data_IF_221097438325
#
_entry.id   IF_221097438325
#
_cell.length_a   1.000
_cell.length_b   1.000
_cell.length_c   1.000
_cell.angle_alpha   90.00
_cell.angle_beta   90.00
_cell.angle_gamma   90.00
#
_symmetry.space_group_name_H-M   'P 1'
#
loop_
_entity.id
_entity.type
_entity.pdbx_description
1 polymer ?
#
# COMPACT_ATOMS: atom_id res chain seq x y z
N UNK A 1 -52.51 -40.71 49.85
CA UNK A 1 -52.15 -39.11 50.24
C UNK A 1 -51.40 -38.21 49.24
N UNK A 2 -51.18 -37.44 48.77
CA UNK A 2 -50.66 -36.44 47.38
C UNK A 2 -49.51 -35.88 47.97
N UNK A 3 -48.24 -35.29 47.72
CA UNK A 3 -47.64 -34.65 48.59
C UNK A 3 -47.11 -33.88 46.89
N UNK A 4 -47.66 -32.97 46.57
CA UNK A 4 -47.69 -32.29 45.35
C UNK A 4 -46.46 -31.22 45.80
N UNK A 5 -45.41 -31.33 45.20
CA UNK A 5 -44.08 -30.62 45.43
C UNK A 5 -44.45 -29.32 43.85
N UNK A 6 -44.60 -28.51 44.08
CA UNK A 6 -44.44 -27.17 43.22
C UNK A 6 -43.21 -26.78 43.07
N UNK A 7 -42.51 -27.09 42.11
CA UNK A 7 -40.71 -26.83 42.21
C UNK A 7 -41.38 -25.19 40.97
N UNK A 8 -41.30 -24.15 41.44
CA UNK A 8 -41.30 -23.11 40.63
C UNK A 8 -39.61 -22.89 39.94
N UNK A 9 -39.39 -23.30 38.76
CA UNK A 9 -38.55 -23.40 37.51
C UNK A 9 -38.63 -22.02 36.94
N UNK A 10 -37.53 -21.08 37.59
CA UNK A 10 -37.31 -19.85 36.86
C UNK A 10 -35.99 -19.85 35.94
N UNK A 11 -36.98 -19.99 34.34
CA UNK A 11 -36.26 -20.17 33.24
C UNK A 11 -35.52 -18.91 32.78
N UNK A 12 -33.74 -18.79 33.31
CA UNK A 12 -32.81 -18.07 32.74
C UNK A 12 -32.69 -17.77 31.23
N UNK A 13 -33.63 -17.55 30.70
CA UNK A 13 -33.32 -17.56 28.92
C UNK A 13 -32.10 -16.51 28.90
N UNK A 14 -30.75 -17.71 28.75
CA UNK A 14 -29.45 -16.85 28.17
C UNK A 14 -29.85 -16.43 26.08
N UNK A 15 -29.99 -15.38 26.33
CA UNK A 15 -29.82 -14.92 24.81
C UNK A 15 -28.39 -15.46 24.50
N UNK A 16 -28.21 -16.44 23.45
CA UNK A 16 -26.18 -16.31 23.07
C UNK A 16 -26.77 -15.09 22.06
N UNK A 17 -25.95 -13.99 22.34
CA UNK A 17 -25.44 -12.74 21.01
C UNK A 17 -24.13 -14.00 20.64
N UNK A 18 -24.39 -14.09 19.21
CA UNK A 18 -23.20 -14.74 18.59
C UNK A 18 -22.33 -13.31 18.41
N UNK A 19 -21.17 -13.86 19.10
CA UNK A 19 -20.09 -12.34 18.84
C UNK A 19 -19.36 -12.83 17.49
N UNK A 20 -19.84 -11.95 16.54
CA UNK A 20 -19.11 -12.12 15.17
C UNK A 20 -17.81 -11.78 15.33
N UNK A 21 -16.93 -12.43 15.77
CA UNK A 21 -15.59 -12.44 15.32
C UNK A 21 -15.31 -12.05 14.14
N UNK A 22 -14.44 -10.99 13.78
CA UNK A 22 -13.94 -10.36 12.56
C UNK A 22 -12.52 -10.98 12.61
N UNK A 23 -12.38 -12.43 12.01
CA UNK A 23 -10.93 -13.00 11.90
C UNK A 23 -10.86 -11.66 11.31
N UNK A 24 -9.23 -11.38 11.71
CA UNK A 24 -8.39 -10.63 11.15
C UNK A 24 -7.75 -11.03 9.92
N UNK A 25 -7.39 -9.99 8.80
CA UNK A 25 -6.90 -10.87 7.39
C UNK A 25 -5.62 -10.26 7.87
N UNK A 26 -4.94 -11.47 7.04
CA UNK A 26 -3.36 -11.15 6.82
C UNK A 26 -2.59 -10.03 6.06
N UNK A 27 -2.95 -9.41 6.12
CA UNK A 27 -2.17 -8.27 4.91
C UNK A 27 -0.95 -8.76 4.24
N UNK A 28 0.18 -9.24 5.01
CA UNK A 28 1.44 -9.72 4.86
C UNK A 28 1.07 -10.66 3.77
N UNK A 29 0.45 -11.83 4.15
CA UNK A 29 -0.10 -12.91 3.55
C UNK A 29 -1.10 -12.58 1.65
N UNK A 30 -1.74 -11.83 1.96
CA UNK A 30 -2.08 -10.91 1.03
C UNK A 30 -1.14 -10.06 -0.06
N UNK A 31 -0.31 -9.68 0.39
CA UNK A 31 0.78 -9.13 -0.18
C UNK A 31 1.76 -10.41 -0.77
N UNK A 32 2.24 -11.09 -0.18
CA UNK A 32 3.06 -12.31 -0.52
C UNK A 32 2.33 -13.18 -1.57
N UNK A 33 0.92 -13.76 -1.67
CA UNK A 33 0.58 -14.06 -2.56
C UNK A 33 -0.38 -13.37 -4.11
N UNK A 34 -0.15 -11.74 -3.80
CA UNK A 34 -0.76 -11.60 -5.16
C UNK A 34 0.45 -10.64 -5.50
N UNK A 35 0.81 -9.82 -4.79
CA UNK A 35 1.56 -8.65 -4.96
C UNK A 35 2.95 -8.62 -5.25
N UNK A 36 3.42 -9.54 -4.50
CA UNK A 36 4.98 -10.04 -4.78
C UNK A 36 6.02 -10.61 -5.96
N UNK A 37 5.02 -10.60 -6.96
CA UNK A 37 5.18 -11.13 -8.39
C UNK A 37 5.81 -10.22 -8.85
N UNK A 38 5.00 -8.69 -8.48
CA UNK A 38 5.60 -7.64 -9.20
C UNK A 38 6.65 -6.49 -8.52
N UNK A 39 6.13 -6.54 -7.24
CA UNK A 39 7.32 -5.99 -6.15
C UNK A 39 7.91 -6.53 -5.23
N UNK A 40 8.92 -5.85 -4.76
CA UNK A 40 9.75 -6.16 -3.72
C UNK A 40 9.38 -5.64 -2.39
N UNK A 41 9.56 -6.15 -1.34
CA UNK A 41 9.66 -4.74 -0.22
C UNK A 41 10.51 -3.88 0.10
N UNK A 42 11.66 -4.95 -0.30
CA UNK A 42 13.41 -3.43 -0.34
C UNK A 42 13.86 -3.41 -1.27
N UNK A 43 14.14 -2.11 -1.51
CA UNK A 43 14.82 -2.38 -3.12
C UNK A 43 16.07 -3.61 -3.18
N UNK A 44 16.03 -4.22 -4.36
CA UNK A 44 16.22 -3.35 -5.56
C UNK A 44 14.90 -3.62 -6.25
N UNK A 45 14.15 -3.01 -6.78
CA UNK A 45 12.73 -3.04 -7.80
C UNK A 45 12.74 -4.77 -8.74
N UNK A 46 12.06 -5.14 -8.61
CA UNK A 46 11.18 -6.23 -9.53
C UNK A 46 10.80 -5.48 -11.22
N UNK A 47 9.89 -5.99 -11.39
CA UNK A 47 8.99 -5.22 -12.49
C UNK A 47 8.07 -4.46 -11.56
N UNK A 48 7.80 -4.00 -10.61
CA UNK A 48 7.05 -3.16 -10.29
C UNK A 48 8.14 -2.28 -9.07
N UNK A 49 7.72 -0.27 -8.54
CA UNK A 49 8.60 -0.21 -7.48
C UNK A 49 8.60 -1.07 -5.88
N UNK A 50 9.83 -0.59 -5.45
CA UNK A 50 9.61 -1.61 -3.76
C UNK A 50 8.70 -0.98 -2.83
N UNK A 51 7.97 -1.66 -1.88
CA UNK A 51 6.97 -1.10 -1.34
C UNK A 51 7.44 -0.25 0.23
N UNK A 52 8.84 -0.22 0.17
CA UNK A 52 8.81 0.18 1.58
C UNK A 52 9.32 1.82 1.23
N UNK A 53 10.21 2.43 -0.24
CA UNK A 53 10.01 3.43 -0.71
C UNK A 53 8.36 4.19 -0.36
N UNK A 54 8.06 3.71 -1.43
CA UNK A 54 6.36 3.68 -1.77
C UNK A 54 5.52 4.07 -0.28
N UNK A 55 6.03 3.12 0.75
CA UNK A 55 5.33 3.51 2.49
C UNK A 55 5.76 5.08 2.62
N UNK A 56 6.79 5.24 2.35
CA UNK A 56 7.76 6.56 2.57
C UNK A 56 7.14 7.95 1.80
N UNK A 57 6.78 8.25 1.05
CA UNK A 57 5.94 8.61 0.31
C UNK A 57 4.36 8.49 0.32
N UNK A 58 3.55 8.06 1.28
CA UNK A 58 2.26 7.77 1.71
C UNK A 58 2.35 8.66 3.21
N UNK A 59 3.33 7.78 3.81
CA UNK A 59 3.76 8.79 5.00
C UNK A 59 4.38 10.56 5.32
N UNK A 60 4.64 10.89 3.83
CA UNK A 60 5.01 12.12 3.55
C UNK A 60 3.76 12.63 2.99
N UNK A 61 2.63 12.29 2.39
CA UNK A 61 1.50 12.76 1.72
C UNK A 61 0.33 12.90 2.49
N UNK A 62 0.51 11.83 3.53
CA UNK A 62 -0.89 11.95 4.13
C UNK A 62 -0.63 11.56 5.98
N UNK A 63 -1.05 12.88 6.76
CA UNK A 63 -1.21 12.73 8.12
C UNK A 63 -1.56 11.32 8.57
N UNK A 64 -2.34 11.01 8.57
CA UNK A 64 -3.01 9.77 8.78
C UNK A 64 -3.13 8.74 8.35
N UNK A 65 -3.08 7.58 9.04
CA UNK A 65 -2.92 6.24 8.00
C UNK A 65 -4.49 5.89 7.79
N UNK A 66 -5.51 6.32 8.10
CA UNK A 66 -6.81 6.03 7.56
C UNK A 66 -7.03 6.83 6.21
N UNK A 67 -6.18 7.93 6.24
CA UNK A 67 -6.41 8.56 4.63
C UNK A 67 -5.18 8.02 3.73
N UNK A 68 -4.17 7.61 4.40
CA UNK A 68 -3.23 7.15 3.29
C UNK A 68 -4.09 5.69 2.77
N UNK A 69 -4.47 4.57 3.94
CA UNK A 69 -4.84 3.55 3.89
C UNK A 69 -6.29 3.88 2.27
N UNK A 70 -7.29 4.53 2.64
CA UNK A 70 -8.20 4.76 1.66
C UNK A 70 -8.03 5.50 0.17
N UNK A 71 -6.71 6.24 0.28
CA UNK A 71 -6.61 6.46 -1.35
C UNK A 71 -5.61 5.11 -1.69
N UNK A 72 -4.85 4.12 -0.68
CA UNK A 72 -4.17 3.35 -1.57
C UNK A 72 -5.17 1.95 -2.31
N UNK A 73 -6.80 1.65 -1.53
CA UNK A 73 -7.41 0.95 -1.85
C UNK A 73 -8.11 1.49 -2.73
N UNK A 74 -8.27 2.61 -2.62
CA UNK A 74 -9.14 3.23 -4.42
C UNK A 74 -8.26 3.55 -5.11
N UNK A 75 -6.49 3.71 -5.11
CA UNK A 75 -5.98 3.43 -6.44
C UNK A 75 -5.68 1.59 -6.29
N UNK A 76 -5.75 0.65 -5.59
CA UNK A 76 -5.48 -0.67 -6.29
C UNK A 76 -7.18 -1.04 -6.57
N UNK A 77 -8.03 -0.32 -6.18
CA UNK A 77 -9.59 -0.45 -7.10
C UNK A 77 -9.26 -0.20 -8.47
N UNK A 78 -8.94 1.08 -8.64
CA UNK A 78 -9.00 1.95 -9.83
C UNK A 78 -7.70 2.81 -10.44
N UNK A 79 -6.46 2.11 -10.37
CA UNK A 79 -5.13 2.59 -10.94
C UNK A 79 -5.40 3.47 -11.94
N UNK A 80 -5.04 5.06 -11.60
CA UNK A 80 -4.51 6.09 -12.19
C UNK A 80 -3.67 6.58 -12.33
N UNK A 81 -3.13 7.21 -13.19
CA UNK A 81 -1.40 7.95 -13.17
C UNK A 81 -1.85 9.15 -12.78
N UNK A 82 -2.72 10.11 -12.53
CA UNK A 82 -2.77 11.29 -11.96
C UNK A 82 -3.08 11.58 -10.59
N UNK A 83 -3.50 9.73 -10.08
CA UNK A 83 -3.54 9.58 -8.55
C UNK A 83 -2.70 8.73 -8.18
N UNK A 84 -1.19 8.27 -8.80
CA UNK A 84 -0.74 7.64 -8.48
C UNK A 84 0.30 8.46 -6.83
N UNK A 85 0.64 7.70 -6.75
CA UNK A 85 1.16 8.18 -5.01
C UNK A 85 3.15 8.42 -5.33
N UNK A 86 3.42 8.16 -6.49
CA UNK A 86 4.95 8.34 -7.05
C UNK A 86 4.53 8.35 -9.09
N UNK A 87 4.19 9.64 -9.48
CA UNK A 87 4.60 9.59 -11.03
C UNK A 87 6.35 9.31 -11.55
N UNK A 88 7.14 9.16 -10.88
CA UNK A 88 7.90 8.80 -11.43
C UNK A 88 7.81 7.12 -11.55
N UNK A 89 7.33 6.73 -10.34
CA UNK A 89 7.22 5.01 -10.94
C UNK A 89 6.23 5.00 -11.94
N UNK A 90 5.47 5.90 -12.63
CA UNK A 90 4.50 5.62 -13.55
C UNK A 90 5.42 5.26 -15.03
N UNK A 91 6.63 6.68 -14.82
CA UNK A 91 7.03 7.08 -15.68
C UNK A 91 8.53 5.65 -16.12
N UNK A 92 8.01 4.58 -15.07
CA UNK A 92 9.45 3.96 -14.87
C UNK A 92 8.82 2.49 -15.29
N UNK A 93 8.01 2.15 -14.54
CA UNK A 93 6.99 1.05 -14.51
C UNK A 93 6.10 0.74 -15.41
N UNK A 94 5.16 2.06 -15.25
CA UNK A 94 3.89 2.17 -15.97
C UNK A 94 2.91 1.66 -14.77
N UNK A 95 1.89 2.22 -15.29
CA UNK A 95 0.46 1.80 -14.74
C UNK A 95 0.19 0.65 -14.40
N UNK A 96 -0.22 0.47 -12.78
CA UNK A 96 -0.58 -0.88 -11.83
C UNK A 96 -2.07 -1.01 -12.53
N UNK A 97 -2.25 -2.71 -12.84
CA UNK A 97 -3.74 -3.29 -13.04
C UNK A 97 -4.51 -3.00 -11.98
N UNK A 98 -5.32 -2.91 -12.40
CA UNK A 98 -6.58 -2.89 -11.38
C UNK A 98 -6.70 -4.37 -10.47
N UNK A 99 -6.45 -4.47 -9.19
CA UNK A 99 -6.62 -5.75 -8.29
C UNK A 99 -8.02 -6.40 -7.99
N UNK A 100 -8.40 -7.13 -8.66
CA UNK A 100 -9.52 -8.06 -8.23
C UNK A 100 -9.51 -9.15 -7.06
N UNK A 101 -9.62 -8.10 -5.93
CA UNK A 101 -9.51 -8.95 -4.71
C UNK A 101 -10.84 -7.67 -3.84
N UNK A 102 -11.78 -8.79 -3.16
CA UNK A 102 -12.45 -8.12 -2.20
C UNK A 102 -12.04 -6.71 -1.41
N UNK A 103 -12.80 -5.37 -1.20
CA UNK A 103 -12.31 -4.68 -0.35
C UNK A 103 -12.45 -4.78 1.20
N UNK A 104 -12.17 -5.88 1.58
CA UNK A 104 -11.47 -5.97 2.96
C UNK A 104 -10.19 -7.21 2.90
N UNK A 105 -9.88 -7.48 1.79
CA UNK A 105 -8.43 -8.30 1.17
C UNK A 105 -7.35 -6.62 0.82
N UNK A 106 -8.14 -5.82 0.46
CA UNK A 106 -7.62 -4.97 -0.43
C UNK A 106 -7.20 -3.60 0.60
N UNK A 107 -8.28 -3.17 1.65
CA UNK A 107 -7.88 -2.39 3.03
C UNK A 107 -6.56 -3.44 3.85
N UNK A 108 -6.98 -4.75 3.75
CA UNK A 108 -5.44 -5.52 4.76
C UNK A 108 -4.37 -5.60 4.17
N UNK A 109 -4.38 -5.42 2.97
CA UNK A 109 -2.89 -5.40 2.28
C UNK A 109 -2.55 -3.52 2.57
N UNK A 110 -3.19 -2.66 2.10
CA UNK A 110 -2.98 -1.72 2.00
C UNK A 110 -2.47 -1.03 2.91
N UNK A 111 -3.18 -1.51 4.76
CA UNK A 111 -2.66 -1.41 6.18
C UNK A 111 -1.14 -2.01 6.46
N UNK A 112 -0.89 -3.04 5.80
CA UNK A 112 0.36 -3.42 5.83
C UNK A 112 1.40 -2.88 5.16
N UNK A 113 1.53 -2.70 3.54
CA UNK A 113 1.70 -1.33 2.98
C UNK A 113 2.09 -0.16 3.87
N UNK A 114 0.96 0.18 4.29
CA UNK A 114 1.85 1.72 5.13
C UNK A 114 2.41 0.97 6.48
N UNK A 115 2.12 0.37 6.83
CA UNK A 115 3.05 -0.62 8.08
C UNK A 115 4.60 -0.78 7.84
N UNK A 116 4.97 -0.89 6.51
CA UNK A 116 6.32 -0.90 5.68
C UNK A 116 7.18 0.38 6.10
N UNK A 117 6.19 1.56 6.50
CA UNK A 117 6.81 2.42 6.39
C UNK A 117 8.53 2.26 7.39
N UNK A 118 10.04 2.71 6.77
CA UNK A 118 11.12 2.91 7.58
C UNK A 118 11.61 4.03 7.53
N UNK A 119 11.70 5.02 8.63
CA UNK A 119 12.56 6.83 8.51
C UNK A 119 14.22 6.68 8.87
N UNK A 120 14.36 5.23 8.76
CA UNK A 120 15.71 5.11 9.17
C UNK A 120 16.71 4.77 7.46
N UNK A 121 15.28 4.56 6.33
CA UNK A 121 15.96 3.67 5.09
C UNK A 121 16.81 4.68 4.58
N UNK A 122 16.86 6.04 4.85
CA UNK A 122 16.88 7.34 4.12
C UNK A 122 15.76 7.58 2.67
N UNK A 123 15.34 8.44 2.19
CA UNK A 123 14.79 8.71 1.02
C UNK A 123 15.94 8.27 0.48
N UNK A 124 15.95 7.07 -0.17
CA UNK A 124 17.17 7.11 -1.50
C UNK A 124 16.79 7.87 -2.66
N UNK A 125 18.14 8.67 -2.43
CA UNK A 125 18.13 9.82 -3.18
C UNK A 125 18.63 9.07 -4.43
N UNK A 126 17.51 8.75 -5.35
CA UNK A 126 17.74 8.03 -6.61
C UNK A 126 18.28 8.94 -7.34
N UNK A 127 19.72 8.00 -7.61
CA UNK A 127 20.10 8.01 -9.26
C UNK A 127 19.73 8.49 -10.22
N UNK A 128 20.20 10.49 -9.90
CA UNK A 128 19.08 10.98 -11.22
C UNK A 128 20.03 11.45 -12.03
N UNK A 129 21.67 11.66 -12.12
CA UNK A 129 22.77 12.32 -12.25
C UNK A 129 22.18 11.51 -13.56
N UNK A 130 21.72 12.48 -14.47
CA UNK A 130 21.65 12.79 -16.07
C UNK A 130 22.35 13.52 -16.83
N UNK A 131 23.80 13.14 -16.18
CA UNK A 131 24.91 14.00 -17.02
C UNK A 131 24.95 14.49 -18.38
N UNK A 132 24.02 15.24 -18.97
CA UNK A 132 23.44 16.22 -19.88
C UNK A 132 23.68 17.85 -19.68
N UNK A 133 25.03 17.84 -19.29
CA UNK A 133 25.87 19.26 -19.89
C UNK A 133 26.82 19.22 -20.59
N UNK A 134 26.50 19.57 -21.83
CA UNK A 134 27.79 19.70 -22.26
C UNK A 134 27.86 20.65 -23.54
N UNK A 135 26.55 21.07 -23.84
CA UNK A 135 26.56 22.12 -25.29
C UNK A 135 27.47 23.21 -24.84
N UNK A 136 28.51 23.02 -25.09
CA UNK A 136 29.52 24.16 -25.14
C UNK A 136 29.56 25.21 -26.09
N UNK A 137 28.90 26.23 -26.35
CA UNK A 137 28.92 27.26 -26.80
C UNK A 137 30.21 27.21 -28.54
N UNK A 138 29.98 27.76 -29.77
CA UNK A 138 30.76 28.37 -30.72
C UNK A 138 31.77 29.44 -30.56
N UNK A 139 32.82 28.89 -31.03
CA UNK A 139 33.90 29.97 -31.86
C UNK A 139 33.79 29.81 -33.40
N UNK A 140 33.54 30.83 -33.91
CA UNK A 140 33.56 31.74 -35.04
C UNK A 140 34.73 32.41 -34.70
N UNK A 141 35.15 32.58 -36.28
CA UNK A 141 36.14 33.56 -36.85
C UNK A 141 37.63 33.05 -36.39
N UNK A 142 38.55 32.96 -37.70
CA UNK A 142 38.50 33.91 -38.58
C UNK A 142 39.50 33.79 -39.31
N UNK A 143 39.76 33.66 -40.69
CA UNK A 143 41.31 33.84 -41.58
C UNK A 143 42.05 34.78 -41.12
N UNK A 144 42.83 34.28 -41.55
CA UNK A 144 44.51 35.43 -41.32
C UNK A 144 45.44 34.69 -41.46
N UNK A 145 45.92 34.96 -42.74
CA UNK A 145 47.38 34.46 -43.90
C UNK A 145 48.32 33.25 -43.75
#
# INVERSE_FOLDING_TARGET
MKRLLLIMGMGFSFNSVAQAGTVALDGKAIFDKNCSVCHSVMPPPKTAPPITPLASHYHQKYSTKKDGVNHLVAYLKSPNKDKAIDPQAITRFGLMPAQPLPDAELRAVAEWVWDQYNPNMGMGRGMGMGQGQGMGMGRGRGMNQ
#
